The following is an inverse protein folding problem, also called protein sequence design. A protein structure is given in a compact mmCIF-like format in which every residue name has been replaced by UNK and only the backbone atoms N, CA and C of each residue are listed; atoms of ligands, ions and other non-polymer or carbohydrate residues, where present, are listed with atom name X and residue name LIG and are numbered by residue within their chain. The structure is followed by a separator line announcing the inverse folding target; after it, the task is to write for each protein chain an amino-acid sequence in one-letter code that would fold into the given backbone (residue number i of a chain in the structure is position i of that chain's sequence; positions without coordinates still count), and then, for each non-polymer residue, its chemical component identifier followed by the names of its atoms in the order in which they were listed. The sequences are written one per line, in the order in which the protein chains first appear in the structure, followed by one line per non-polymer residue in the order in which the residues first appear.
data_IF_961060286558
#
_entry.id   IF_961060286558
#
_cell.length_a   1.000
_cell.length_b   1.000
_cell.length_c   1.000
_cell.angle_alpha   90.00
_cell.angle_beta   90.00
_cell.angle_gamma   90.00
#
_symmetry.space_group_name_H-M   'P 1'
#
loop_
_entity.id
_entity.type
_entity.pdbx_description
1 polymer ?
#
# COMPACT_ATOMS: atom_id res chain seq x y z
N UNK A 1 9.17 -16.59 11.30
CA UNK A 1 8.40 -15.81 10.84
C UNK A 1 7.19 -16.92 10.34
N UNK A 2 7.15 -18.27 9.08
CA UNK A 2 6.30 -18.90 8.99
C UNK A 2 5.38 -19.88 10.01
N UNK A 3 5.91 -20.25 10.76
CA UNK A 3 5.29 -20.91 11.87
C UNK A 3 4.59 -20.12 12.74
N UNK A 4 4.73 -18.47 12.76
CA UNK A 4 3.27 -18.03 13.72
C UNK A 4 1.68 -18.03 12.60
N UNK A 5 2.29 -18.00 11.47
CA UNK A 5 1.33 -17.35 10.58
C UNK A 5 0.45 -18.74 9.87
N UNK A 6 0.97 -19.86 9.82
CA UNK A 6 0.11 -21.00 9.58
C UNK A 6 -0.79 -21.86 10.53
N UNK A 7 -0.23 -21.38 12.04
CA UNK A 7 -1.54 -22.13 13.35
C UNK A 7 -2.43 -21.28 12.45
N UNK A 8 -2.42 -19.75 12.38
CA UNK A 8 -3.34 -18.79 12.71
C UNK A 8 -4.42 -19.11 11.72
N UNK A 9 -3.64 -19.02 10.53
CA UNK A 9 -4.66 -19.41 9.18
C UNK A 9 -5.37 -20.42 9.14
N UNK A 10 -4.79 -21.77 9.98
CA UNK A 10 -5.71 -22.93 9.91
C UNK A 10 -6.92 -22.49 11.07
N UNK A 11 -6.71 -22.49 12.06
CA UNK A 11 -7.44 -22.48 13.02
C UNK A 11 -8.73 -20.69 12.34
N UNK A 12 -8.53 -19.99 11.49
CA UNK A 12 -9.42 -19.31 10.59
C UNK A 12 -10.12 -19.75 9.82
N UNK A 13 -9.48 -20.87 8.67
CA UNK A 13 -9.97 -21.93 7.71
C UNK A 13 -11.03 -23.04 8.96
N UNK A 14 -10.46 -23.37 9.59
CA UNK A 14 -11.12 -24.18 10.71
C UNK A 14 -12.89 -23.40 11.24
N UNK A 15 -12.63 -22.29 11.79
CA UNK A 15 -13.55 -21.52 12.04
C UNK A 15 -14.93 -20.84 10.97
N UNK A 16 -14.62 -20.72 9.55
CA UNK A 16 -15.46 -20.60 8.77
C UNK A 16 -16.84 -21.17 8.25
N UNK A 17 -17.10 -22.55 8.84
CA UNK A 17 -17.64 -23.20 8.69
C UNK A 17 -19.28 -22.43 9.28
N UNK A 18 -18.48 -22.87 10.84
CA UNK A 18 -19.42 -21.54 12.03
C UNK A 18 -20.11 -20.77 12.10
N UNK A 19 -18.88 -20.03 11.25
CA UNK A 19 -19.04 -17.95 11.28
C UNK A 19 -19.50 -17.85 9.89
N UNK A 20 -19.83 -18.60 8.84
CA UNK A 20 -20.37 -18.32 7.37
C UNK A 20 -21.59 -18.66 7.24
N UNK A 21 -22.72 -17.66 7.23
CA UNK A 21 -23.89 -18.11 6.72
C UNK A 21 -24.65 -19.12 5.92
N UNK A 22 -25.24 -20.41 5.80
CA UNK A 22 -24.92 -21.88 5.46
C UNK A 22 -25.85 -21.61 4.02
N UNK A 23 -26.16 -20.75 3.82
CA UNK A 23 -26.97 -20.53 2.52
C UNK A 23 -26.87 -18.90 2.38
N UNK A 24 -25.92 -19.02 0.86
CA UNK A 24 -25.68 -17.61 -0.14
C UNK A 24 -27.09 -17.41 -0.86
N UNK A 25 -27.75 -16.00 -0.64
CA UNK A 25 -28.75 -15.84 -1.87
C UNK A 25 -28.85 -16.35 -3.25
N UNK A 26 -27.46 -16.61 -3.98
CA UNK A 26 -27.79 -16.97 -4.99
C UNK A 26 -26.55 -17.37 -5.12
N UNK A 27 -26.57 -18.76 -6.39
CA UNK A 27 -25.25 -19.07 -6.65
C UNK A 27 -23.90 -18.39 -7.36
N UNK A 28 -23.46 -18.21 -6.81
CA UNK A 28 -22.22 -16.68 -7.31
C UNK A 28 -21.72 -17.51 -8.14
N UNK A 29 -21.26 -17.61 -9.67
CA UNK A 29 -20.77 -18.38 -10.22
C UNK A 29 -19.47 -18.21 -10.87
N UNK A 30 -18.81 -18.42 -10.12
CA UNK A 30 -17.21 -17.98 -10.15
C UNK A 30 -16.54 -18.25 -11.78
N UNK A 31 -15.69 -16.54 -12.19
CA UNK A 31 -14.67 -16.48 -12.80
C UNK A 31 -13.96 -16.62 -12.68
N UNK A 32 -13.47 -18.43 -12.70
CA UNK A 32 -12.24 -18.80 -12.74
C UNK A 32 -11.01 -18.84 -13.85
N UNK A 33 -11.73 -18.26 -14.97
CA UNK A 33 -10.58 -18.31 -15.80
C UNK A 33 -9.90 -16.48 -15.51
N UNK A 34 -10.99 -15.49 -15.29
CA UNK A 34 -10.71 -14.15 -14.97
C UNK A 34 -9.77 -14.26 -13.78
N UNK A 35 -10.19 -14.85 -12.23
CA UNK A 35 -9.30 -15.23 -11.24
C UNK A 35 -7.29 -15.53 -11.48
N UNK A 36 -7.64 -16.41 -12.89
CA UNK A 36 -6.58 -16.99 -12.68
C UNK A 36 -5.73 -16.50 -13.36
N UNK A 37 -5.99 -15.30 -13.86
CA UNK A 37 -5.95 -14.55 -15.16
C UNK A 37 -5.04 -13.23 -14.11
N UNK A 38 -5.79 -12.84 -13.33
CA UNK A 38 -5.85 -11.36 -12.52
C UNK A 38 -4.71 -11.78 -11.55
N UNK A 39 -4.99 -13.00 -10.52
CA UNK A 39 -3.78 -13.28 -9.50
C UNK A 39 -2.63 -13.53 -9.84
N UNK A 40 -2.17 -14.57 -11.35
CA UNK A 40 -0.69 -14.74 -12.25
C UNK A 40 -0.42 -13.47 -12.34
N UNK A 41 -1.57 -12.76 -13.20
CA UNK A 41 -0.76 -10.96 -13.59
C UNK A 41 -0.27 -10.41 -12.06
N UNK A 42 -1.12 -10.39 -11.44
CA UNK A 42 -0.67 -9.59 -10.18
C UNK A 42 0.35 -10.09 -9.32
N UNK A 43 0.38 -11.61 -9.52
CA UNK A 43 1.67 -12.74 -8.50
C UNK A 43 3.33 -12.27 -9.59
N UNK A 44 2.90 -12.28 -11.29
CA UNK A 44 4.18 -11.49 -11.90
C UNK A 44 4.52 -10.64 -12.16
N UNK A 45 3.44 -9.46 -11.69
CA UNK A 45 3.65 -7.84 -11.66
C UNK A 45 4.99 -7.87 -10.34
N UNK A 46 4.31 -8.54 -9.18
CA UNK A 46 4.77 -8.39 -8.13
C UNK A 46 6.51 -8.70 -8.39
N UNK A 47 6.73 -10.51 -8.46
CA UNK A 47 7.98 -10.91 -8.79
C UNK A 47 8.89 -10.23 -9.61
N UNK A 48 8.35 -9.61 -10.77
CA UNK A 48 9.19 -9.07 -11.67
C UNK A 48 9.97 -7.68 -11.07
N UNK A 49 9.13 -6.91 -10.25
CA UNK A 49 9.42 -5.87 -9.76
C UNK A 49 10.26 -5.85 -8.38
N UNK A 50 10.48 -6.88 -7.80
CA UNK A 50 11.31 -7.76 -6.53
C UNK A 50 12.49 -8.32 -7.54
N UNK A 51 12.41 -8.91 -8.57
CA UNK A 51 13.36 -9.13 -9.56
C UNK A 51 14.25 -7.68 -10.16
N UNK A 52 13.31 -7.17 -10.58
CA UNK A 52 13.92 -6.00 -11.07
C UNK A 52 15.14 -4.83 -10.02
N UNK A 53 14.78 -5.25 -8.75
CA UNK A 53 15.21 -4.63 -7.78
C UNK A 53 16.54 -5.30 -7.20
N UNK A 54 16.52 -6.43 -7.09
CA UNK A 54 17.94 -7.80 -6.86
C UNK A 54 18.67 -7.90 -8.18
N UNK A 55 17.89 -7.89 -9.21
CA UNK A 55 19.15 -8.55 -10.25
C UNK A 55 19.36 -7.14 -11.17
N UNK A 56 18.48 -6.06 -10.88
CA UNK A 56 18.39 -5.39 -12.13
C UNK A 56 17.27 -5.05 -12.94
N UNK A 57 17.36 -4.02 -13.28
CA UNK A 57 15.82 -3.54 -14.31
C UNK A 57 15.65 -4.02 -15.74
N UNK A 58 16.88 -4.45 -16.44
CA UNK A 58 17.04 -4.83 -17.85
C UNK A 58 17.59 -6.10 -17.77
N UNK A 59 17.59 -6.95 -16.70
CA UNK A 59 17.87 -8.36 -16.76
C UNK A 59 16.52 -9.05 -16.80
N UNK A 60 16.45 -10.18 -18.09
CA UNK A 60 15.49 -11.54 -18.35
C UNK A 60 14.87 -11.73 -17.62
N UNK A 61 15.33 -11.97 -16.27
CA UNK A 61 14.65 -12.56 -15.00
C UNK A 61 13.63 -11.08 -13.99
N UNK A 62 13.79 -10.27 -14.49
CA UNK A 62 12.59 -9.24 -14.14
C UNK A 62 12.23 -8.74 -15.87
N UNK A 63 12.48 -8.69 -16.64
CA UNK A 63 11.50 -8.39 -17.83
C UNK A 63 10.35 -9.13 -18.62
N UNK A 64 11.18 -10.30 -18.41
CA UNK A 64 10.15 -11.81 -18.40
C UNK A 64 8.79 -11.16 -17.60
N UNK A 65 8.83 -11.10 -16.46
CA UNK A 65 7.50 -11.40 -15.76
C UNK A 65 7.28 -9.92 -15.73
N UNK A 66 7.61 -8.71 -15.83
CA UNK A 66 7.01 -7.82 -16.06
C UNK A 66 5.83 -7.88 -17.35
N UNK A 67 6.96 -8.09 -18.87
CA UNK A 67 5.82 -8.22 -19.60
C UNK A 67 5.16 -9.53 -19.50
N UNK A 68 5.07 -10.46 -19.29
CA UNK A 68 3.96 -11.90 -18.53
C UNK A 68 2.72 -10.92 -17.81
N UNK A 69 3.40 -9.83 -16.82
CA UNK A 69 1.63 -9.71 -16.57
C UNK A 69 1.25 -8.51 -17.16
N UNK A 70 1.45 -7.90 -17.30
CA UNK A 70 0.92 -6.69 -18.83
C UNK A 70 -0.24 -7.55 -19.71
N UNK A 71 0.60 -8.63 -20.66
CA UNK A 71 0.17 -9.61 -21.21
C UNK A 71 -1.24 -10.25 -20.55
N UNK A 72 -0.75 -10.61 -19.30
CA UNK A 72 -1.90 -11.64 -18.20
C UNK A 72 -3.32 -10.32 -18.03
N UNK A 73 -2.78 -9.07 -17.85
CA UNK A 73 -3.85 -8.16 -17.45
C UNK A 73 -4.84 -7.70 -18.65
N UNK A 74 -3.99 -7.83 -19.59
CA UNK A 74 -4.67 -7.34 -21.07
C UNK A 74 -5.52 -8.61 -21.62
N UNK A 75 -5.28 -9.77 -21.30
CA UNK A 75 -5.84 -10.99 -21.39
C UNK A 75 -6.95 -10.86 -20.65
N UNK A 76 -7.33 -10.48 -18.77
CA UNK A 76 -8.06 -10.53 -18.29
C UNK A 76 -9.07 -9.38 -18.63
N UNK A 77 -8.50 -8.51 -18.87
CA UNK A 77 -9.55 -7.69 -19.53
C UNK A 77 -10.49 -7.77 -20.46
N UNK A 78 -9.67 -8.66 -21.70
CA UNK A 78 -10.62 -9.54 -22.61
C UNK A 78 -11.49 -10.03 -22.51
N UNK A 79 -10.45 -11.24 -21.10
CA UNK A 79 -12.00 -12.63 -20.84
C UNK A 79 -12.87 -11.64 -20.30
N UNK A 80 -12.90 -10.75 -19.41
CA UNK A 80 -13.78 -10.25 -18.14
C UNK A 80 -15.27 -8.94 -19.24
N UNK A 81 -14.55 -8.55 -20.76
CA UNK A 81 -15.74 -8.29 -21.69
C UNK A 81 -16.57 -9.21 -22.29
N UNK A 82 -16.13 -10.79 -22.44
CA UNK A 82 -16.49 -11.53 -22.99
C UNK A 82 -17.60 -12.46 -22.14
N UNK A 83 -17.04 -12.64 -21.14
CA UNK A 83 -17.46 -13.47 -19.82
C UNK A 83 -18.73 -13.31 -19.37
N UNK A 84 -19.78 -13.87 -19.93
CA UNK A 84 -20.99 -14.38 -19.23
C UNK A 84 -21.26 -14.44 -17.16
N UNK A 85 -20.13 -14.64 -17.07
CA UNK A 85 -20.27 -14.84 -15.43
C UNK A 85 -18.88 -13.97 -14.75
N UNK A 86 -18.89 -12.64 -15.06
CA UNK A 86 -17.63 -11.80 -14.85
C UNK A 86 -17.43 -11.26 -13.64
N UNK A 87 -16.00 -11.84 -13.47
CA UNK A 87 -15.54 -11.08 -12.21
C UNK A 87 -15.70 -9.93 -11.28
N UNK A 88 -15.80 -8.97 -12.30
CA UNK A 88 -16.16 -7.42 -11.96
C UNK A 88 -16.68 -6.59 -13.15
N UNK A 89 -17.28 -5.64 -12.69
CA UNK A 89 -17.19 -4.86 -13.51
C UNK A 89 -16.04 -3.96 -14.05
N UNK A 90 -15.17 -3.99 -15.07
CA UNK A 90 -14.07 -3.17 -15.53
C UNK A 90 -14.30 -1.14 -15.49
N UNK A 91 -15.83 -0.78 -15.56
CA UNK A 91 -15.75 0.10 -14.79
C UNK A 91 -15.45 0.74 -13.84
N UNK A 92 -15.54 -0.52 -12.87
CA UNK A 92 -15.10 -0.16 -11.19
C UNK A 92 -13.65 0.58 -11.39
N UNK A 93 -13.28 0.10 -12.44
CA UNK A 93 -11.69 0.97 -12.70
C UNK A 93 -11.33 2.73 -12.46
N UNK A 94 -12.90 2.70 -13.17
CA UNK A 94 -13.10 3.80 -13.97
C UNK A 94 -13.85 4.77 -12.76
N UNK A 95 -14.32 4.47 -11.65
CA UNK A 95 -14.80 4.99 -10.43
C UNK A 95 -13.92 5.78 -10.16
N UNK A 96 -13.84 6.83 -9.51
CA UNK A 96 -13.03 8.39 -9.25
C UNK A 96 -12.64 7.68 -7.69
N UNK A 97 -13.75 7.39 -6.43
CA UNK A 97 -13.41 7.00 -5.79
C UNK A 97 -12.94 5.91 -5.30
N UNK A 98 -12.49 4.37 -6.60
CA UNK A 98 -12.03 3.27 -6.17
C UNK A 98 -10.35 3.67 -6.42
N UNK A 99 -10.71 4.97 -7.74
CA UNK A 99 -8.70 5.16 -8.03
C UNK A 99 -8.45 6.00 -7.09
N UNK A 100 -9.14 6.42 -6.18
CA UNK A 100 -8.21 7.49 -5.38
C UNK A 100 -7.90 6.52 -4.13
N UNK A 101 -8.54 5.37 -3.88
CA UNK A 101 -8.56 4.23 -3.09
C UNK A 101 -7.19 3.13 -3.20
N UNK A 102 -7.25 3.17 -4.57
CA UNK A 102 -5.87 2.70 -4.89
C UNK A 102 -5.10 3.21 -5.07
N UNK A 103 -4.73 4.08 -5.45
CA UNK A 103 -3.87 5.23 -5.73
C UNK A 103 -3.20 5.66 -4.01
N UNK A 104 -4.10 5.73 -3.24
CA UNK A 104 -3.34 6.31 -1.94
C UNK A 104 -2.84 5.22 -1.34
N UNK A 105 -3.34 4.06 -1.19
CA UNK A 105 -2.75 2.67 -0.90
C UNK A 105 -1.63 2.14 -1.33
N UNK A 106 -1.69 2.11 -2.82
CA UNK A 106 -0.20 2.11 -3.63
C UNK A 106 0.98 2.66 -2.49
N UNK A 107 0.42 4.62 -2.83
CA UNK A 107 1.52 5.74 -2.57
C UNK A 107 1.90 4.66 -1.09
N UNK A 108 1.28 5.14 -0.12
CA UNK A 108 1.05 4.79 1.74
C UNK A 108 1.88 3.38 1.89
N UNK A 109 1.82 2.81 1.29
CA UNK A 109 2.38 0.80 1.18
C UNK A 109 4.07 0.72 1.15
N UNK A 110 3.60 1.50 -0.23
CA UNK A 110 5.58 1.75 -1.23
C UNK A 110 6.61 2.70 -0.13
N UNK A 111 5.46 3.53 0.44
CA UNK A 111 6.47 4.34 1.41
C UNK A 111 6.78 3.60 2.40
N UNK A 112 5.78 3.07 3.42
CA UNK A 112 5.99 2.11 4.62
C UNK A 112 7.01 1.09 4.74
N UNK A 113 6.84 0.49 3.47
CA UNK A 113 7.79 -0.67 3.15
C UNK A 113 9.16 -0.14 2.97
N UNK A 114 8.68 0.83 1.85
CA UNK A 114 10.41 1.39 1.82
C UNK A 114 11.08 1.98 3.08
N UNK A 115 10.44 3.12 3.87
CA UNK A 115 10.24 3.52 5.14
C UNK A 115 11.08 1.72 5.99
N UNK A 116 10.61 0.99 6.24
CA UNK A 116 11.13 -0.42 7.07
C UNK A 116 12.23 -0.80 6.38
N UNK A 117 12.54 -0.99 5.52
CA UNK A 117 13.57 -1.67 4.50
C UNK A 117 14.92 -0.61 4.89
N UNK A 118 14.58 0.78 4.12
CA UNK A 118 16.06 1.45 3.96
C UNK A 118 16.16 2.07 6.08
N UNK A 119 15.40 1.61 6.90
CA UNK A 119 15.53 1.88 7.79
C UNK A 119 15.93 0.38 8.63
N UNK A 120 15.52 -0.21 7.93
CA UNK A 120 16.27 -1.87 8.80
C UNK A 120 17.96 -1.97 8.26
N UNK A 121 17.88 -1.90 6.78
CA UNK A 121 19.39 -1.74 6.00
C UNK A 121 20.34 -0.63 6.81
N UNK A 122 19.90 1.06 7.38
CA UNK A 122 20.61 1.54 7.85
C UNK A 122 21.04 1.01 9.29
N UNK A 123 19.81 0.64 10.12
CA UNK A 123 20.23 -0.17 11.24
C UNK A 123 21.17 -1.29 11.65
N UNK A 124 20.72 -2.15 10.70
CA UNK A 124 21.66 -3.39 11.10
C UNK A 124 22.74 -3.36 10.43
N UNK A 125 22.85 -2.56 9.11
CA UNK A 125 24.14 -2.88 8.09
C UNK A 125 25.28 -1.75 8.94
N UNK A 126 24.61 -0.14 9.05
CA UNK A 126 25.59 0.92 9.21
C UNK A 126 25.65 0.93 10.88
N UNK A 127 24.72 0.52 11.02
CA UNK A 127 24.86 1.25 12.96
C UNK A 127 25.25 -0.35 13.23
N UNK A 128 25.07 -1.22 13.22
CA UNK A 128 25.45 -2.62 13.56
C UNK A 128 24.09 -3.38 14.67
N UNK A 129 22.98 -2.52 14.51
CA UNK A 129 22.11 -3.01 15.46
C UNK A 129 21.91 -4.37 15.06
N UNK A 130 20.89 -5.31 16.38
CA UNK A 130 20.83 -6.95 16.05
C UNK A 130 19.46 -7.04 15.18
N UNK A 131 18.73 -7.90 14.74
CA UNK A 131 17.53 -7.35 14.19
C UNK A 131 16.42 -7.58 15.32
N UNK A 132 16.56 -7.86 16.46
CA UNK A 132 15.90 -7.87 17.45
C UNK A 132 16.07 -6.51 18.00
N UNK A 133 16.98 -6.08 18.29
CA UNK A 133 16.74 -4.16 18.38
C UNK A 133 16.74 -3.39 17.59
N UNK A 134 16.52 -3.47 15.87
CA UNK A 134 15.71 -2.76 15.12
C UNK A 134 14.02 -3.14 15.31
N UNK A 135 13.89 -4.35 15.57
CA UNK A 135 12.59 -4.37 15.67
C UNK A 135 11.83 -3.63 16.79
N UNK A 136 12.63 -3.64 18.04
CA UNK A 136 11.91 -2.58 18.79
C UNK A 136 11.85 -1.40 18.79
N UNK A 137 13.25 -0.59 17.55
CA UNK A 137 13.12 0.85 17.25
C UNK A 137 12.12 1.09 16.15
N UNK A 138 11.08 0.34 15.68
CA UNK A 138 10.38 0.25 14.86
C UNK A 138 8.88 0.27 16.00
N UNK A 139 8.57 -0.12 17.23
CA UNK A 139 7.75 -0.38 18.01
C UNK A 139 6.77 1.00 18.08
N UNK A 140 7.48 1.57 18.39
CA UNK A 140 6.85 3.79 18.33
C UNK A 140 6.39 4.06 16.81
N UNK A 141 6.92 3.32 15.75
CA UNK A 141 6.20 3.58 14.17
C UNK A 141 5.02 2.96 14.26
N UNK A 142 5.15 1.87 14.22
CA UNK A 142 3.96 0.75 14.41
C UNK A 142 2.79 1.77 15.30
N UNK A 143 3.25 1.88 16.62
CA UNK A 143 2.51 2.96 17.27
C UNK A 143 1.66 4.16 16.40
N UNK A 144 2.53 4.96 16.15
CA UNK A 144 2.33 6.06 15.17
C UNK A 144 1.33 6.08 13.99
N UNK A 145 1.96 4.71 13.63
CA UNK A 145 0.69 4.21 12.26
C UNK A 145 -0.71 4.12 12.63
N UNK A 146 -0.86 3.33 13.64
CA UNK A 146 -2.34 2.75 14.71
C UNK A 146 -3.07 3.90 14.61
N UNK A 147 -2.45 4.72 15.41
CA UNK A 147 -2.60 6.23 15.86
C UNK A 147 -3.33 7.02 14.67
N UNK A 148 -2.52 7.39 13.38
CA UNK A 148 -2.74 7.73 12.24
C UNK A 148 -4.09 7.60 11.87
N UNK A 149 -3.71 5.62 11.74
CA UNK A 149 -5.19 5.06 11.25
C UNK A 149 -6.32 5.51 12.12
N UNK A 150 -6.45 5.14 13.54
CA UNK A 150 -7.43 5.81 14.34
C UNK A 150 -8.13 7.10 13.51
N UNK A 151 -6.81 8.51 13.74
CA UNK A 151 -7.23 9.61 13.19
C UNK A 151 -7.56 10.06 11.92
N UNK A 152 -7.26 9.17 10.94
CA UNK A 152 -7.57 9.38 9.50
C UNK A 152 -9.16 8.26 9.24
N UNK A 153 -9.80 7.94 10.27
CA UNK A 153 -11.30 7.41 10.45
C UNK A 153 -11.90 8.70 11.02
N UNK A 154 -11.78 9.22 11.77
CA UNK A 154 -12.27 9.98 12.25
C UNK A 154 -12.30 11.31 11.46
N UNK A 155 -11.09 11.38 10.57
CA UNK A 155 -10.60 12.79 9.91
C UNK A 155 -11.76 12.68 8.61
N UNK A 156 -11.62 11.56 7.68
CA UNK A 156 -12.42 11.60 6.53
C UNK A 156 -13.72 11.79 6.50
N UNK A 157 -14.47 11.77 8.25
CA UNK A 157 -15.81 11.65 8.26
C UNK A 157 -15.70 13.14 8.62
N UNK A 158 -15.01 14.16 9.24
CA UNK A 158 -15.02 15.45 9.82
C UNK A 158 -15.05 16.20 8.88
N UNK A 159 -13.64 16.52 7.67
CA UNK A 159 -13.06 17.13 7.09
C UNK A 159 -13.05 16.66 5.19
N UNK A 160 -13.65 15.35 5.44
CA UNK A 160 -13.71 15.20 4.14
C UNK A 160 -12.49 14.58 3.05
N UNK A 161 -12.48 13.11 2.43
CA UNK A 161 -11.08 12.38 2.10
C UNK A 161 -9.96 13.60 1.36
N UNK A 162 -10.41 14.82 0.48
CA UNK A 162 -9.44 15.45 -0.22
C UNK A 162 -8.16 16.17 1.10
N UNK A 163 -8.98 16.74 2.30
CA UNK A 163 -8.29 17.48 3.09
C UNK A 163 -7.66 16.18 3.97
N UNK A 164 -8.05 15.25 4.20
CA UNK A 164 -7.63 14.23 5.04
C UNK A 164 -5.89 13.49 4.35
N UNK A 165 -6.78 13.04 3.00
CA UNK A 165 -5.60 12.51 2.09
C UNK A 165 -4.45 13.28 1.75
N UNK A 166 -4.52 14.67 1.75
CA UNK A 166 -3.04 15.51 1.33
C UNK A 166 -2.94 15.91 2.46
N UNK A 167 -3.50 15.83 3.85
CA UNK A 167 -2.96 16.10 4.99
C UNK A 167 -1.79 14.77 5.64
N UNK A 168 -2.37 13.85 5.35
CA UNK A 168 -1.61 12.41 5.41
C UNK A 168 -0.54 12.49 4.89
N UNK A 169 -0.22 13.01 2.94
CA UNK A 169 0.94 12.74 2.32
C UNK A 169 1.78 13.94 2.74
N UNK A 170 1.11 15.24 3.50
CA UNK A 170 1.99 16.38 3.34
C UNK A 170 3.16 16.06 5.09
N UNK A 171 2.06 15.58 6.32
CA UNK A 171 2.53 14.68 6.99
C UNK A 171 3.72 13.65 6.86
N UNK A 172 3.57 13.12 5.93
CA UNK A 172 4.59 11.82 5.18
C UNK A 172 5.68 12.66 4.65
N UNK A 173 5.45 13.52 4.18
CA UNK A 173 6.21 14.43 3.09
C UNK A 173 7.17 15.30 4.25
N UNK A 174 7.12 15.79 5.31
CA UNK A 174 7.48 16.07 6.79
C UNK A 174 8.31 15.74 7.30
N UNK A 175 7.79 14.29 7.74
CA UNK A 175 8.50 13.51 8.29
C UNK A 175 9.73 13.29 7.72
N UNK A 176 9.72 12.79 6.47
CA UNK A 176 11.02 12.09 5.72
C UNK A 176 12.04 12.96 5.59
N UNK A 177 11.39 14.21 5.07
CA UNK A 177 12.35 15.43 4.65
C UNK A 177 13.96 15.28 5.65
N UNK A 178 13.08 15.55 7.24
CA UNK A 178 14.71 15.05 8.10
C UNK A 178 15.53 13.99 8.07
N UNK A 179 15.36 12.86 7.28
CA UNK A 179 16.03 11.55 6.82
C UNK A 179 16.67 11.77 5.52
N UNK A 180 16.62 12.99 4.49
CA UNK A 180 17.33 13.75 3.61
C UNK A 180 18.49 13.66 3.80
N UNK A 181 19.11 14.04 5.18
CA UNK A 181 20.58 14.73 6.26
C UNK A 181 20.70 13.79 7.34
N UNK A 182 20.18 12.71 7.12
CA UNK A 182 20.71 11.03 8.18
C UNK A 182 22.37 11.11 8.19
N UNK A 183 22.98 11.74 8.52
CA UNK A 183 24.22 11.52 9.10
C UNK A 183 24.45 10.03 9.47
N UNK A 184 25.97 9.49 8.86
CA UNK A 184 26.26 8.22 9.01
C UNK A 184 26.12 7.42 10.43
N UNK A 185 26.55 8.25 11.34
CA UNK A 185 27.27 7.88 12.34
C UNK A 185 25.72 9.00 13.81
N UNK A 186 24.76 9.12 13.21
CA UNK A 186 23.97 10.42 13.48
C UNK A 186 22.97 9.41 14.46
N UNK A 187 22.34 10.33 15.87
CA UNK A 187 21.45 9.60 16.90
C UNK A 187 20.04 9.16 16.03
N UNK A 188 19.67 8.00 15.90
CA UNK A 188 18.77 6.74 15.94
C UNK A 188 17.47 8.02 16.51
N UNK A 189 17.75 7.68 17.11
CA UNK A 189 16.65 7.68 18.41
C UNK A 189 16.19 10.10 18.36
N UNK A 190 17.50 10.73 17.64
CA UNK A 190 16.79 11.96 17.33
C UNK A 190 16.52 12.35 16.06
N UNK A 191 17.32 11.51 15.35
CA UNK A 191 16.77 11.67 13.94
C UNK A 191 15.84 10.85 12.83
N UNK A 192 15.93 9.63 12.88
CA UNK A 192 15.71 8.78 12.16
C UNK A 192 14.57 8.16 12.97
N UNK A 193 14.57 8.06 13.98
CA UNK A 193 13.10 7.35 14.75
C UNK A 193 11.83 8.55 14.66
N UNK A 194 12.12 9.43 15.30
CA UNK A 194 11.15 10.90 15.27
C UNK A 194 10.76 11.07 13.82
N UNK A 195 11.66 11.42 13.26
CA UNK A 195 10.81 11.41 11.36
C UNK A 195 10.52 10.18 10.91
N UNK A 196 10.84 8.84 10.84
CA UNK A 196 9.80 8.02 10.57
C UNK A 196 8.88 7.67 11.31
N UNK A 197 8.16 8.03 12.88
CA UNK A 197 7.42 7.84 13.63
C UNK A 197 6.62 9.46 12.73
N UNK A 198 6.87 10.87 12.73
CA UNK A 198 6.05 11.52 11.91
C UNK A 198 5.37 10.62 10.67
N UNK A 199 6.52 10.29 9.78
CA UNK A 199 6.21 9.65 8.31
C UNK A 199 5.19 8.67 8.33
N UNK A 200 4.88 7.96 8.88
CA UNK A 200 4.52 6.88 9.59
C UNK A 200 3.29 6.89 10.02
N UNK A 201 2.78 7.84 10.77
CA UNK A 201 1.81 8.79 10.88
C UNK A 201 0.70 8.96 9.75
N UNK A 202 1.28 9.53 9.47
CA UNK A 202 0.96 10.14 7.98
C UNK A 202 0.41 8.92 6.79
N UNK A 203 1.25 8.03 6.93
CA UNK A 203 0.75 6.57 6.35
C UNK A 203 0.02 6.62 7.13
N UNK A 204 -0.77 5.88 8.21
CA UNK A 204 -1.52 5.43 8.75
C UNK A 204 -2.98 6.32 8.69
N UNK A 205 -2.71 7.51 8.55
CA UNK A 205 -3.87 8.26 8.15
C UNK A 205 -4.67 7.90 6.63
N UNK A 206 -3.93 7.91 5.58
CA UNK A 206 -3.65 7.81 4.17
C UNK A 206 -4.53 6.43 4.10
N UNK A 207 -3.71 5.38 4.89
CA UNK A 207 -4.12 3.97 4.80
C UNK A 207 -5.72 3.64 5.01
N UNK A 208 -6.13 4.00 5.79
CA UNK A 208 -7.77 4.28 6.37
C UNK A 208 -8.13 5.34 5.33
N UNK A 209 -7.90 6.33 4.97
CA UNK A 209 -8.61 7.51 4.03
C UNK A 209 -8.62 6.67 2.56
N UNK A 210 -7.64 5.50 2.23
CA UNK A 210 -7.90 5.09 0.89
C UNK A 210 -8.95 3.89 1.05
N UNK A 211 -8.84 3.04 1.96
CA UNK A 211 -9.75 1.98 2.44
C UNK A 211 -11.33 2.84 2.45
N UNK A 212 -11.46 3.93 2.99
CA UNK A 212 -12.94 4.44 3.60
C UNK A 212 -13.30 4.75 2.18
N UNK A 213 -12.56 5.41 1.18
CA UNK A 213 -12.53 6.08 -0.38
C UNK A 213 -12.89 5.56 -1.05
N UNK A 214 -12.38 4.11 -1.00
CA UNK A 214 -12.77 3.27 -2.36
C UNK A 214 -14.21 2.86 -2.52
N UNK A 215 -14.52 2.35 -0.97
CA UNK A 215 -15.81 1.46 -0.81
C UNK A 215 -17.08 3.09 -0.46
N UNK A 216 -16.79 4.21 -0.37
CA UNK A 216 -17.53 5.37 -0.25
C UNK A 216 -18.58 5.33 -1.61
N UNK A 217 -19.58 4.77 -1.55
CA UNK A 217 -21.00 4.98 -2.60
C UNK A 217 -20.45 3.47 -2.99
N UNK A 218 -19.88 2.45 -3.16
CA UNK A 218 -19.78 0.96 -3.70
C UNK A 218 -21.06 0.70 -3.39
N UNK A 219 -21.96 -0.32 -4.02
CA UNK A 219 -23.14 -1.35 -3.38
C UNK A 219 -22.29 -2.42 -2.48
N UNK A 220 -23.37 -2.14 -1.52
CA UNK A 220 -22.75 -3.92 -0.49
C UNK A 220 -22.35 -5.17 -1.58
N UNK A 221 -22.84 -5.40 -2.24
CA UNK A 221 -22.89 -6.68 -3.24
C UNK A 221 -21.33 -6.17 -3.94
N UNK A 222 -20.61 -5.21 -4.39
CA UNK A 222 -19.56 -5.09 -5.01
C UNK A 222 -18.15 -4.34 -3.89
N UNK A 223 -18.59 -4.42 -2.54
CA UNK A 223 -17.34 -4.11 -1.52
C UNK A 223 -16.37 -4.82 -1.79
N UNK A 224 -16.43 -6.34 -1.56
CA UNK A 224 -15.53 -7.16 -1.54
C UNK A 224 -14.48 -6.89 -2.82
N UNK A 225 -14.97 -6.28 -4.03
CA UNK A 225 -13.57 -6.42 -5.36
C UNK A 225 -13.88 -4.92 -5.44
N UNK A 226 -14.17 -4.10 -4.58
CA UNK A 226 -13.59 -2.76 -4.25
C UNK A 226 -12.70 -2.97 -3.35
N UNK A 227 -12.82 -3.96 -2.04
CA UNK A 227 -11.52 -4.10 -0.91
C UNK A 227 -10.39 -4.85 -1.44
N UNK A 228 -11.14 -6.20 -2.85
CA UNK A 228 -9.89 -6.63 -3.09
C UNK A 228 -8.77 -6.01 -4.02
N UNK A 229 -9.08 -4.74 -4.94
CA UNK A 229 -8.50 -4.10 -5.77
C UNK A 229 -7.93 -3.10 -4.66
N UNK A 230 -8.20 -2.16 -3.50
CA UNK A 230 -7.28 -1.69 -2.94
C UNK A 230 -6.11 -2.36 -2.28
N UNK A 231 -6.90 -3.60 -2.06
CA UNK A 231 -5.34 -4.52 -1.10
C UNK A 231 -4.78 -5.03 -2.19
N UNK A 232 -5.07 -5.26 -3.75
CA UNK A 232 -4.44 -5.36 -4.84
C UNK A 232 -2.86 -4.78 -4.94
N UNK A 233 -3.55 -3.35 -4.93
CA UNK A 233 -2.87 -1.67 -4.67
C UNK A 233 -1.94 -1.65 -3.61
N UNK A 234 -2.32 -2.25 -2.51
CA UNK A 234 -1.33 -2.60 -0.99
C UNK A 234 -0.35 -3.26 -1.32
N UNK A 235 -0.51 -4.80 -2.30
CA UNK A 235 0.64 -5.27 -2.49
C UNK A 235 1.46 -4.98 -3.72
N UNK A 236 1.08 -4.69 -4.71
CA UNK A 236 2.05 -4.08 -5.74
C UNK A 236 2.75 -2.82 -5.20
N UNK A 237 2.34 -1.82 -4.36
CA UNK A 237 2.68 -0.55 -3.67
C UNK A 237 4.29 -1.45 -2.68
N UNK A 238 4.00 -2.38 -2.11
CA UNK A 238 4.40 -2.74 -1.25
C UNK A 238 5.99 -3.72 -2.19
N UNK A 239 5.70 -4.49 -3.51
CA UNK A 239 6.69 -4.53 -4.54
C UNK A 239 7.53 -3.68 -4.32
N UNK A 240 7.06 -1.91 -5.04
CA UNK A 240 7.78 -0.94 -5.53
C UNK A 240 8.60 -0.66 -4.43
N UNK A 241 8.66 -0.67 -3.12
CA UNK A 241 9.88 -0.20 -2.53
C UNK A 241 10.94 -0.94 -2.35
N UNK A 242 10.99 -1.95 -3.55
CA UNK A 242 12.25 -2.68 -3.60
C UNK A 242 12.85 -1.76 -4.72
N UNK A 243 12.25 -0.98 -5.56
CA UNK A 243 12.48 0.46 -6.36
C UNK A 243 13.47 1.10 -5.43
N UNK A 244 13.05 1.85 -4.15
CA UNK A 244 13.70 2.76 -3.34
C UNK A 244 14.85 2.47 -2.64
N UNK A 245 14.90 1.19 -2.53
CA UNK A 245 15.92 -0.11 -2.20
C UNK A 245 17.14 -0.25 -3.12
N UNK A 246 16.97 -0.33 -4.06
CA UNK A 246 17.63 -0.32 -5.54
C UNK A 246 18.23 1.03 -5.55
N UNK A 247 17.56 1.97 -5.60
CA UNK A 247 18.00 3.72 -5.29
C UNK A 247 18.86 4.01 -4.33
N UNK A 248 18.69 3.46 -2.99
CA UNK A 248 19.16 3.34 -1.79
C UNK A 248 21.05 2.57 -2.17
N UNK A 249 20.78 0.79 -2.89
CA UNK A 249 22.03 0.23 -2.90
C UNK A 249 23.28 0.98 -4.34
N UNK A 250 22.68 1.36 -5.57
CA UNK A 250 23.03 2.04 -6.62
C UNK A 250 23.60 3.23 -5.99
N UNK A 251 23.29 4.02 -5.01
CA UNK A 251 23.89 5.30 -4.76
C UNK A 251 24.92 5.10 -3.68
N UNK A 252 24.75 3.71 -2.87
CA UNK A 252 26.47 3.53 -2.40
C UNK A 252 27.30 2.35 -3.18
N UNK A 253 26.95 1.78 -4.11
CA UNK A 253 27.77 1.56 -5.19
C UNK A 253 28.85 2.69 -5.60
N UNK A 254 28.41 3.60 -5.96
CA UNK A 254 28.70 4.99 -6.83
C UNK A 254 29.46 5.74 -5.23
N UNK A 255 30.24 5.08 -4.34
CA UNK A 255 30.65 5.82 -3.62
C UNK A 255 30.55 7.51 -2.90
N UNK A 256 28.88 7.45 -1.71
CA UNK A 256 29.19 8.08 -0.83
C UNK A 256 27.99 7.44 0.01
N UNK A 257 28.05 7.98 1.40
CA UNK A 257 26.67 8.24 2.12
C UNK A 257 25.56 8.62 1.37
N UNK A 258 25.37 9.17 0.10
CA UNK A 258 24.57 9.98 -0.95
C UNK A 258 23.61 8.71 -1.21
N UNK A 259 23.65 7.60 -0.83
CA UNK A 259 22.40 6.77 -1.04
C UNK A 259 20.77 6.24 -0.28
N UNK A 260 21.22 7.11 1.04
CA UNK A 260 20.17 6.76 1.73
C UNK A 260 19.78 8.35 1.54
N UNK A 261 20.45 8.93 1.69
CA UNK A 261 20.01 10.54 1.03
C UNK A 261 19.14 10.52 -0.27
N UNK A 262 19.56 9.91 -1.05
CA UNK A 262 18.72 9.94 -2.59
C UNK A 262 17.56 9.02 -2.75
N UNK A 263 17.32 8.21 -1.78
CA UNK A 263 16.35 6.72 -1.65
C UNK A 263 15.20 7.66 -0.86
N UNK A 264 15.39 8.91 0.55
CA UNK A 264 14.97 9.38 1.27
C UNK A 264 14.31 10.69 0.55
N UNK A 265 15.01 11.13 -0.64
CA UNK A 265 15.15 12.31 -1.25
C UNK A 265 14.01 12.05 -2.24
N UNK A 266 13.55 10.92 -2.92
CA UNK A 266 13.31 10.36 -3.85
C UNK A 266 11.46 9.82 -2.91
N UNK A 267 11.71 9.52 -1.71
CA UNK A 267 10.48 9.01 -0.83
C UNK A 267 9.55 10.65 -0.30
N UNK A 268 10.81 11.14 -0.27
CA UNK A 268 10.07 12.78 0.21
C UNK A 268 9.08 13.44 -0.91
N UNK A 269 10.16 13.17 -2.40
CA UNK A 269 9.26 13.84 -3.56
C UNK A 269 8.09 12.71 -3.93
N UNK A 270 8.05 11.17 -3.73
CA UNK A 270 6.92 10.73 -3.95
C UNK A 270 5.79 11.15 -2.99
N UNK A 271 6.45 11.64 -1.91
CA UNK A 271 5.20 11.59 -0.85
C UNK A 271 4.63 13.26 -1.75
N UNK A 272 5.60 14.06 -1.55
CA UNK A 272 4.84 15.52 -1.58
C UNK A 272 3.75 15.46 -3.70
N UNK A 273 4.48 15.09 -4.23
CA UNK A 273 4.11 14.77 -5.62
C UNK A 273 2.85 14.09 -5.54
N UNK A 274 2.81 13.13 -4.54
CA UNK A 274 1.70 12.55 -4.31
C UNK A 274 0.37 13.07 -3.41
N UNK A 275 0.78 14.56 -2.83
CA UNK A 275 -0.28 15.26 -2.15
C UNK A 275 -0.84 16.03 -3.58
N UNK A 276 -0.10 16.81 -4.25
CA UNK A 276 -0.33 17.50 -5.66
C UNK A 276 -1.40 16.66 -6.37
N UNK A 277 -0.84 15.39 -6.85
CA UNK A 277 -1.73 14.59 -7.41
C UNK A 277 -3.20 14.48 -6.67
N UNK A 278 -3.03 14.29 -5.40
CA UNK A 278 -4.31 14.29 -4.65
C UNK A 278 -5.36 15.21 -5.18
N UNK A 279 -4.50 16.48 -4.90
CA UNK A 279 -5.53 17.32 -4.88
C UNK A 279 -6.54 17.78 -6.40
N UNK A 280 -5.62 16.72 -7.74
CA UNK A 280 -6.28 16.65 -8.35
C UNK A 280 -7.86 15.51 -9.00
N UNK A 281 -7.06 14.16 -8.23
CA UNK A 281 -7.23 13.02 -8.11
C UNK A 281 -8.77 13.30 -7.39
N UNK A 282 -8.66 13.24 -5.76
CA UNK A 282 -9.02 13.58 -5.05
C UNK A 282 -10.88 14.33 -5.21
N UNK A 283 -12.14 13.95 -5.01
CA UNK A 283 -13.05 14.56 -5.17
C UNK A 283 -12.91 15.35 -3.83
N UNK A 284 -13.80 16.55 -3.82
CA UNK A 284 -13.74 17.90 -2.86
C UNK A 284 -15.37 17.37 -1.75
N UNK A 285 -15.40 16.18 -2.10
CA UNK A 285 -16.94 15.34 -1.54
C UNK A 285 -16.66 15.18 0.20
N UNK A 286 -17.53 16.28 0.73
CA UNK A 286 -18.09 16.14 2.53
C UNK A 286 -18.82 14.98 2.05
N UNK A 287 -18.52 13.88 3.22
CA UNK A 287 -19.67 12.74 3.53
C UNK A 287 -20.65 12.88 3.70
N UNK A 288 -22.20 12.84 2.73
CA UNK A 288 -23.43 13.20 3.14
C UNK A 288 -23.43 12.12 4.69
N UNK A 289 -23.78 12.68 5.74
CA UNK A 289 -24.14 12.10 6.64
C UNK A 289 -25.65 11.81 5.89
N UNK A 290 -25.90 10.49 5.60
CA UNK A 290 -27.27 9.79 4.86
C UNK A 290 -27.87 9.95 6.79
N UNK A 291 -29.01 10.84 6.29
CA UNK A 291 -29.78 11.31 7.80
C UNK A 291 -30.77 10.03 8.40
N UNK A 292 -30.58 9.26 9.30
CA UNK A 292 -31.07 8.11 9.56
C UNK A 292 -32.70 8.37 9.27
N UNK A 293 -33.71 7.48 8.70
CA UNK A 293 -34.51 7.14 9.58
C UNK A 293 -34.81 5.88 9.76
N UNK A 294 -34.94 5.20 11.35
CA UNK A 294 -35.27 4.52 12.44
C UNK A 294 -36.57 4.93 12.52
N UNK A 295 -37.77 5.07 11.08
CA UNK A 295 -39.33 5.10 11.70
C UNK A 295 -39.99 3.93 11.16
N UNK A 296 -39.73 2.70 11.90
CA UNK A 296 -41.01 1.75 11.26
C UNK A 296 -41.04 0.60 12.16
#
# INVERSE_FOLDING_TARGET
MFFVNVPVGLVALAALPALLPRRLPQPARLDLPGVVLVTAGTASLIYGLVRAGDAGWASTTAVLPLVGALVLYAAFAAVERVSRAALMDLRMFTRRLVLVGAFLMLVATALLIGFFLLGSVYLQQQRGYSPLATGLVFLPVAVATGIGARLGSQLVGRIGTLTTAVAGLVVTAAGTLPLVWLPADGSVYARLMPGLVIASFGIGVDFVTAITTALALVAPEEAGLASGVVNTFHEVGGSIAAVLSTVAVSGIEHGAADGFTSAFTLSAITAAASALIALVLVPHSKPQTTGGPHAH
#
